data_IF_542553822526
#
_entry.id   IF_542553822526
#
_cell.length_a   1.000
_cell.length_b   1.000
_cell.length_c   1.000
_cell.angle_alpha   90.00
_cell.angle_beta   90.00
_cell.angle_gamma   90.00
#
_symmetry.space_group_name_H-M   'P 1'
#
loop_
_entity.id
_entity.type
_entity.pdbx_description
1 polymer ?
#
# COMPACT_ATOMS: atom_id res chain seq x y z
N UNK A 1 19.30 -10.45 -15.27
CA UNK A 1 18.93 -11.42 -14.08
C UNK A 1 18.16 -12.40 -14.87
N UNK A 2 18.23 -13.21 -15.21
CA UNK A 2 17.13 -14.18 -15.30
C UNK A 2 16.47 -14.53 -14.35
N UNK A 3 14.98 -14.92 -14.04
CA UNK A 3 14.52 -14.77 -12.46
C UNK A 3 14.59 -16.78 -12.61
N UNK A 4 15.47 -17.05 -12.16
CA UNK A 4 15.72 -18.50 -12.19
C UNK A 4 14.34 -19.19 -11.26
N UNK A 5 14.25 -20.47 -11.09
CA UNK A 5 13.39 -21.28 -10.43
C UNK A 5 13.37 -20.93 -9.18
N UNK A 6 14.43 -21.20 -8.68
CA UNK A 6 15.10 -20.99 -7.26
C UNK A 6 14.75 -19.50 -6.64
N UNK A 7 14.68 -18.33 -7.40
CA UNK A 7 14.47 -17.09 -7.37
C UNK A 7 12.82 -16.96 -7.34
N UNK A 8 11.90 -17.77 -8.27
CA UNK A 8 10.94 -17.37 -7.83
C UNK A 8 9.93 -18.45 -7.00
N UNK A 9 10.34 -19.12 -6.18
CA UNK A 9 10.56 -20.44 -5.07
C UNK A 9 10.23 -19.30 -3.72
N UNK A 10 11.77 -18.13 -4.25
CA UNK A 10 12.14 -17.16 -2.46
C UNK A 10 11.28 -16.13 -2.65
N UNK A 11 10.72 -16.01 -3.85
CA UNK A 11 9.46 -14.76 -3.32
C UNK A 11 8.20 -15.23 -3.11
N UNK A 12 8.07 -16.62 -3.84
CA UNK A 12 6.52 -17.13 -3.38
C UNK A 12 6.63 -17.45 -1.92
N UNK A 13 7.74 -18.02 -1.54
CA UNK A 13 8.00 -18.43 -0.16
C UNK A 13 7.80 -17.47 1.27
N UNK A 14 8.50 -15.88 0.55
CA UNK A 14 8.35 -14.96 1.24
C UNK A 14 7.25 -13.97 1.40
N UNK A 15 6.37 -14.55 0.43
CA UNK A 15 5.18 -13.78 -0.03
C UNK A 15 4.31 -14.66 1.00
N UNK A 16 4.25 -16.05 0.73
CA UNK A 16 3.66 -17.52 1.54
C UNK A 16 3.80 -17.06 2.97
N UNK A 17 4.76 -16.57 3.68
CA UNK A 17 5.41 -16.33 5.24
C UNK A 17 4.01 -15.65 5.94
N UNK A 18 3.99 -13.66 4.72
CA UNK A 18 3.43 -12.99 5.32
C UNK A 18 1.62 -13.33 5.47
N UNK A 19 1.49 -13.92 4.07
CA UNK A 19 -0.14 -14.70 3.38
C UNK A 19 -0.44 -15.49 5.34
N UNK A 20 0.11 -15.77 5.50
CA UNK A 20 0.17 -17.29 6.39
C UNK A 20 0.30 -16.49 7.57
N UNK A 21 0.89 -15.96 8.04
CA UNK A 21 1.24 -14.85 9.65
C UNK A 21 0.37 -13.80 9.86
N UNK A 22 -0.15 -12.65 8.36
CA UNK A 22 -0.75 -11.71 8.72
C UNK A 22 -2.31 -12.36 7.79
N UNK A 23 -2.17 -12.89 6.79
CA UNK A 23 -3.28 -12.67 6.10
C UNK A 23 -4.01 -13.79 6.16
N UNK A 24 -3.95 -14.73 7.31
CA UNK A 24 -4.73 -16.28 7.78
C UNK A 24 -4.74 -16.31 9.38
N UNK A 25 -3.05 -16.03 9.94
CA UNK A 25 -3.24 -16.34 11.39
C UNK A 25 -3.82 -15.16 12.10
N UNK A 26 -3.57 -14.28 11.69
CA UNK A 26 -3.97 -12.73 12.60
C UNK A 26 -5.26 -12.24 12.29
N UNK A 27 -5.60 -13.18 10.94
CA UNK A 27 -7.23 -12.91 10.59
C UNK A 27 -8.20 -12.21 11.16
N UNK A 28 -8.53 -13.13 12.57
CA UNK A 28 -9.48 -12.99 13.87
C UNK A 28 -9.31 -11.35 14.41
N UNK A 29 -8.12 -10.66 14.45
CA UNK A 29 -8.33 -9.72 15.15
C UNK A 29 -8.01 -8.59 14.59
N UNK A 30 -8.83 -8.78 13.25
CA UNK A 30 -9.26 -7.37 12.27
C UNK A 30 -10.73 -8.25 11.87
N UNK A 31 -11.14 -9.38 11.85
CA UNK A 31 -12.66 -9.93 11.38
C UNK A 31 -13.15 -9.31 11.59
N UNK A 32 -14.31 -8.56 10.64
CA UNK A 32 -15.59 -7.86 11.31
C UNK A 32 -16.67 -8.45 11.69
N UNK A 33 -17.18 -8.47 12.25
CA UNK A 33 -18.72 -9.42 12.99
C UNK A 33 -19.03 -9.61 11.87
N UNK A 34 -19.85 -9.27 10.88
CA UNK A 34 -20.77 -9.55 9.60
C UNK A 34 -19.80 -9.74 8.40
N UNK A 35 -20.52 -10.88 7.72
CA UNK A 35 -20.22 -10.98 6.85
C UNK A 35 -20.03 -10.03 5.65
N UNK A 36 -18.49 -9.50 5.03
CA UNK A 36 -18.03 -8.55 4.09
C UNK A 36 -18.29 -6.97 4.72
N UNK A 37 -17.88 -7.14 6.06
CA UNK A 37 -17.72 -5.98 6.90
C UNK A 37 -16.79 -5.36 6.26
N UNK A 38 -16.08 -4.41 6.50
CA UNK A 38 -15.05 -3.24 6.11
C UNK A 38 -13.84 -3.16 7.37
N UNK A 39 -13.19 -3.64 7.12
CA UNK A 39 -11.42 -3.62 8.17
C UNK A 39 -11.11 -2.02 7.74
N UNK A 40 -11.43 -1.48 9.02
CA UNK A 40 -11.24 -0.10 8.77
C UNK A 40 -11.30 0.31 10.64
N UNK A 41 -10.35 1.00 11.00
CA UNK A 41 -9.84 1.78 12.50
C UNK A 41 -10.88 2.43 12.88
N UNK A 42 -11.17 3.56 12.15
CA UNK A 42 -12.70 3.95 12.61
C UNK A 42 -13.87 3.22 12.51
N UNK A 43 -14.07 2.31 12.08
CA UNK A 43 -15.16 1.16 12.40
C UNK A 43 -14.75 0.47 13.62
N UNK A 44 -13.62 0.85 14.57
CA UNK A 44 -13.38 -0.17 15.52
C UNK A 44 -13.30 -1.60 15.36
N UNK A 45 -13.12 -2.27 14.09
CA UNK A 45 -12.75 -3.34 13.62
C UNK A 45 -11.52 -4.30 14.04
N UNK A 46 -10.15 -2.79 14.92
CA UNK A 46 -8.88 -3.67 15.22
C UNK A 46 -8.71 -2.82 16.52
N UNK A 47 -8.93 -3.71 17.59
CA UNK A 47 -8.30 -3.05 19.22
C UNK A 47 -7.15 -2.71 19.37
N UNK A 48 -6.80 -1.96 20.17
CA UNK A 48 -5.37 -1.61 20.44
C UNK A 48 -4.31 -2.40 20.78
N UNK A 49 -4.57 -3.69 21.39
CA UNK A 49 -4.15 -4.91 21.54
C UNK A 49 -4.09 -5.62 20.10
N UNK A 50 -5.01 -6.04 19.30
CA UNK A 50 -5.29 -6.58 17.86
C UNK A 50 -4.34 -5.92 16.81
N UNK A 51 -4.06 -4.12 17.05
CA UNK A 51 -2.83 -3.54 16.63
C UNK A 51 -1.34 -3.95 16.73
N UNK A 52 -1.23 -4.17 18.18
CA UNK A 52 0.09 -4.63 18.84
C UNK A 52 0.80 -5.59 18.29
N UNK A 53 -0.66 -7.06 18.42
CA UNK A 53 -0.75 -8.37 18.11
C UNK A 53 0.18 -8.52 16.46
N UNK A 54 -0.86 -7.23 15.54
CA UNK A 54 -0.58 -6.90 14.23
C UNK A 54 1.08 -6.95 13.73
N UNK A 55 1.22 -5.93 14.97
CA UNK A 55 3.02 -5.20 14.47
C UNK A 55 3.96 -6.23 15.01
N UNK A 56 3.51 -6.89 15.65
CA UNK A 56 4.69 -8.15 16.39
C UNK A 56 4.82 -9.24 14.89
N UNK A 57 3.37 -9.68 14.45
CA UNK A 57 3.15 -10.63 13.95
C UNK A 57 3.66 -10.10 11.92
N UNK A 58 3.66 -8.81 11.67
CA UNK A 58 4.15 -7.76 11.01
C UNK A 58 6.23 -8.23 11.14
N UNK A 59 6.22 -7.55 11.84
CA UNK A 59 7.51 -8.19 12.05
C UNK A 59 8.32 -9.63 12.43
N UNK A 60 7.68 -10.42 12.68
CA UNK A 60 8.26 -11.61 12.43
C UNK A 60 7.64 -12.14 11.27
N UNK A 61 7.43 -11.98 10.65
CA UNK A 61 6.78 -12.45 9.17
C UNK A 61 8.04 -11.67 8.49
N UNK A 62 8.48 -10.58 8.14
CA UNK A 62 9.72 -9.90 7.76
C UNK A 62 11.16 -10.79 8.17
N UNK A 63 10.85 -11.16 10.08
CA UNK A 63 12.20 -11.80 9.89
C UNK A 63 12.22 -13.08 9.46
N UNK A 64 11.44 -14.12 9.34
CA UNK A 64 11.29 -15.00 8.83
C UNK A 64 11.44 -15.15 7.10
N UNK A 65 10.81 -14.35 7.02
CA UNK A 65 10.81 -13.99 5.27
C UNK A 65 12.47 -13.85 4.77
N UNK A 66 13.59 -12.94 5.70
CA UNK A 66 14.56 -12.88 5.39
C UNK A 66 15.16 -14.38 5.68
N UNK A 67 14.63 -15.46 6.22
CA UNK A 67 16.10 -16.14 6.37
C UNK A 67 15.48 -17.14 5.17
N UNK A 68 14.15 -17.47 4.62
CA UNK A 68 13.35 -18.37 3.73
C UNK A 68 14.13 -17.89 2.43
N UNK A 69 14.03 -16.46 2.63
CA UNK A 69 14.68 -15.66 0.57
C UNK A 69 16.24 -16.44 0.81
N UNK A 70 16.78 -16.20 1.86
CA UNK A 70 18.04 -16.26 1.94
C UNK A 70 19.19 -17.02 0.25
N UNK A 71 20.08 -16.21 -0.04
CA UNK A 71 21.05 -15.22 0.75
C UNK A 71 20.33 -13.74 -0.25
N UNK A 72 18.90 -13.49 -0.82
CA UNK A 72 18.26 -12.33 -0.70
C UNK A 72 17.22 -11.80 0.04
N UNK A 73 17.43 -12.07 0.89
CA UNK A 73 16.54 -12.02 2.37
C UNK A 73 16.49 -10.45 2.50
N UNK A 74 17.12 -9.93 2.20
CA UNK A 74 16.79 -8.31 2.22
C UNK A 74 16.19 -7.51 1.41
N UNK A 75 16.05 -8.29 -0.37
CA UNK A 75 15.35 -7.97 -1.04
C UNK A 75 14.24 -8.24 -1.15
N UNK A 76 13.75 -9.33 -0.58
CA UNK A 76 12.76 -10.45 -0.91
C UNK A 76 11.93 -10.21 0.17
N UNK A 77 12.53 -10.18 1.39
CA UNK A 77 11.48 -10.42 2.99
C UNK A 77 10.85 -9.30 3.33
N UNK A 78 11.46 -8.38 2.29
CA UNK A 78 10.45 -7.28 2.50
C UNK A 78 8.51 -7.60 2.03
N UNK A 79 8.70 -8.48 1.27
CA UNK A 79 7.25 -8.65 0.57
C UNK A 79 6.58 -9.16 1.39
N UNK A 80 6.71 -9.78 2.51
CA UNK A 80 6.22 -10.61 3.34
C UNK A 80 4.86 -10.10 3.80
N UNK A 81 5.16 -8.83 4.80
CA UNK A 81 3.89 -7.96 5.37
C UNK A 81 3.00 -7.22 4.43
N UNK A 82 3.56 -6.72 3.53
CA UNK A 82 2.38 -5.86 2.08
C UNK A 82 1.47 -7.05 1.76
N UNK A 83 2.51 -8.39 1.69
CA UNK A 83 1.48 -9.55 0.92
C UNK A 83 0.33 -9.78 1.94
N UNK A 84 0.89 -10.09 2.88
CA UNK A 84 -0.23 -10.54 3.87
C UNK A 84 -1.50 -9.62 4.32
N UNK A 85 -1.05 -8.36 4.36
CA UNK A 85 -2.23 -6.83 4.39
C UNK A 85 -2.57 -7.25 3.15
N UNK A 86 -2.30 -7.89 1.75
CA UNK A 86 -3.03 -8.13 0.92
C UNK A 86 -4.27 -8.76 0.57
N UNK A 87 -4.25 -9.60 1.53
CA UNK A 87 -5.08 -10.76 1.87
C UNK A 87 -6.10 -10.29 2.52
N UNK A 88 -6.01 -9.14 3.50
CA UNK A 88 -6.82 -8.76 4.47
C UNK A 88 -7.94 -7.36 3.41
N UNK A 89 -6.41 -6.90 2.77
CA UNK A 89 -7.24 -5.48 1.62
C UNK A 89 -8.19 -6.63 0.78
N UNK A 90 -8.04 -7.73 0.21
CA UNK A 90 -9.24 -8.23 -0.99
C UNK A 90 -10.09 -9.01 0.25
N UNK A 91 -10.49 -9.46 0.86
CA UNK A 91 -11.25 -9.58 2.38
C UNK A 91 -11.93 -8.98 2.83
N UNK A 92 -11.16 -7.49 3.10
CA UNK A 92 -11.98 -6.31 3.67
C UNK A 92 -13.56 -6.05 2.81
N UNK A 93 -14.67 -5.48 3.41
CA UNK A 93 -15.81 -4.94 2.66
C UNK A 93 -15.43 -3.91 1.82
N UNK A 94 -15.98 -3.19 1.51
CA UNK A 94 -16.40 -2.48 0.57
C UNK A 94 -15.98 -0.73 1.34
N UNK A 95 -15.66 0.49 0.50
CA UNK A 95 -16.38 1.86 1.02
C UNK A 95 -17.30 1.79 1.17
N UNK A 96 -18.31 1.28 0.42
CA UNK A 96 -19.56 1.84 0.25
C UNK A 96 -20.57 1.02 1.67
N UNK A 97 -19.68 -0.58 1.67
CA UNK A 97 -20.25 -0.76 2.97
C UNK A 97 -19.97 0.01 4.42
N UNK A 98 -18.79 0.78 4.45
CA UNK A 98 -18.52 1.49 5.61
C UNK A 98 -19.33 2.93 5.58
N UNK A 99 -19.94 3.15 4.86
CA UNK A 99 -19.93 4.34 4.29
C UNK A 99 -21.73 4.57 4.97
N UNK A 100 -22.14 3.18 4.34
CA UNK A 100 -23.92 2.73 5.00
C UNK A 100 -24.32 2.74 6.09
N UNK A 101 -22.98 1.98 7.16
CA UNK A 101 -22.75 1.57 8.35
C UNK A 101 -22.95 3.14 9.19
N UNK A 102 -22.37 3.85 8.71
CA UNK A 102 -22.02 5.60 9.08
C UNK A 102 -23.13 6.39 9.04
N UNK A 103 -23.95 7.09 9.99
CA UNK A 103 -24.96 8.10 9.68
C UNK A 103 -24.49 8.97 8.70
N UNK A 104 -25.54 9.36 8.15
CA UNK A 104 -25.79 10.71 7.20
C UNK A 104 -24.92 12.06 7.94
N UNK A 105 -25.22 11.84 9.04
CA UNK A 105 -24.67 13.22 9.63
C UNK A 105 -22.91 12.94 9.95
N UNK A 106 -22.49 11.76 10.34
CA UNK A 106 -21.78 11.16 10.88
C UNK A 106 -20.42 10.75 9.83
N UNK A 107 -20.80 10.93 8.14
CA UNK A 107 -19.74 10.89 6.97
C UNK A 107 -18.53 11.22 6.81
N UNK A 108 -18.79 12.65 7.21
CA UNK A 108 -17.68 14.11 7.37
C UNK A 108 -16.43 13.87 7.93
N UNK A 109 -17.06 13.28 9.34
CA UNK A 109 -16.11 12.86 10.07
C UNK A 109 -15.63 11.35 10.11
N UNK A 110 -16.08 10.47 9.26
CA UNK A 110 -15.45 9.23 9.13
C UNK A 110 -14.58 9.98 8.14
N UNK A 111 -14.65 10.13 7.07
CA UNK A 111 -13.75 10.86 6.18
C UNK A 111 -12.87 11.47 6.59
N UNK A 112 -12.57 12.19 7.93
CA UNK A 112 -11.60 13.28 8.48
C UNK A 112 -10.74 11.73 9.52
N UNK A 113 -11.52 11.18 9.77
CA UNK A 113 -10.65 9.89 10.29
C UNK A 113 -10.38 9.10 9.61
N UNK A 114 -10.33 8.60 8.39
CA UNK A 114 -9.86 7.39 7.22
C UNK A 114 -8.89 8.13 6.68
N UNK A 115 -8.35 9.53 6.82
CA UNK A 115 -7.04 10.17 6.24
C UNK A 115 -5.93 9.91 6.79
N UNK A 116 -6.19 9.20 8.36
CA UNK A 116 -5.06 9.00 9.11
C UNK A 116 -4.57 7.42 9.21
N UNK A 117 -5.81 6.63 8.78
CA UNK A 117 -5.51 5.33 8.59
C UNK A 117 -4.71 4.56 8.10
N UNK A 118 -4.04 5.27 6.78
CA UNK A 118 -3.15 4.94 6.04
C UNK A 118 -1.62 5.04 6.83
N UNK A 119 -1.40 5.89 7.31
CA UNK A 119 -0.39 5.61 8.41
C UNK A 119 -0.29 4.59 9.24
N UNK A 120 -1.53 3.76 9.99
CA UNK A 120 -1.46 2.98 10.85
C UNK A 120 -0.73 1.87 9.85
N UNK A 121 -1.21 1.64 9.04
CA UNK A 121 -1.18 0.78 8.05
C UNK A 121 0.21 0.23 7.13
N UNK A 122 0.57 1.72 6.96
CA UNK A 122 2.03 2.23 6.68
C UNK A 122 2.91 1.61 8.30
N UNK A 123 2.41 1.44 9.18
CA UNK A 123 3.39 1.13 10.21
C UNK A 123 3.63 0.08 10.22
N UNK A 124 2.29 -0.76 10.32
CA UNK A 124 2.34 -2.59 10.20
C UNK A 124 3.52 -2.96 8.97
N UNK A 125 3.45 -2.23 7.87
CA UNK A 125 4.46 -2.82 6.55
C UNK A 125 5.64 -2.23 6.93
N UNK A 126 6.27 -1.22 7.59
CA UNK A 126 7.33 -0.79 8.33
C UNK A 126 7.62 -1.65 9.51
N UNK A 127 7.12 -1.92 10.24
CA UNK A 127 7.27 -2.98 11.32
C UNK A 127 7.77 -4.46 10.86
N UNK A 128 7.44 -4.91 9.52
CA UNK A 128 7.56 -6.16 8.79
C UNK A 128 9.57 -5.42 8.10
N UNK A 129 9.32 -4.51 7.50
CA UNK A 129 10.69 -4.22 7.26
C UNK A 129 11.99 -4.07 8.28
N UNK A 130 11.16 -3.89 9.47
CA UNK A 130 12.06 -3.52 10.61
C UNK A 130 12.80 -4.87 10.95
N UNK A 131 12.04 -6.39 10.91
CA UNK A 131 12.15 -7.57 10.75
C UNK A 131 12.89 -7.76 10.07
N UNK A 132 13.17 -7.76 8.77
CA UNK A 132 14.18 -7.99 7.87
C UNK A 132 15.36 -7.84 8.02
N UNK A 133 15.39 -6.34 8.82
CA UNK A 133 16.94 -5.28 8.96
C UNK A 133 17.27 -5.76 10.17
N UNK A 134 16.36 -6.58 10.96
CA UNK A 134 16.53 -7.59 11.99
C UNK A 134 17.13 -8.55 12.20
N UNK A 135 16.68 -9.23 10.98
CA UNK A 135 17.05 -10.61 10.43
C UNK A 135 18.56 -10.54 10.09
N UNK A 136 18.55 -9.73 9.14
CA UNK A 136 19.94 -9.35 8.57
C UNK A 136 21.16 -8.70 9.41
N UNK A 137 20.95 -8.20 10.79
CA UNK A 137 21.86 -7.81 11.71
C UNK A 137 22.48 -8.90 12.15
N UNK A 138 21.45 -9.72 13.04
CA UNK A 138 21.89 -10.95 13.17
C UNK A 138 22.67 -11.83 12.42
N UNK A 139 22.42 -11.89 10.91
CA UNK A 139 23.29 -12.66 9.51
C UNK A 139 24.25 -12.36 9.55
N UNK A 140 24.89 -11.02 9.40
CA UNK A 140 26.08 -10.50 9.85
C UNK A 140 26.79 -10.60 10.57
N UNK A 141 26.21 -10.81 12.08
CA UNK A 141 27.69 -10.68 13.30
C UNK A 141 27.92 -12.26 12.80
N UNK A 142 27.18 -12.62 12.30
CA UNK A 142 27.87 -14.62 11.85
C UNK A 142 28.41 -14.70 10.48
N UNK A 143 29.08 -13.39 9.95
CA UNK A 143 29.72 -13.34 8.79
C UNK A 143 30.35 -12.11 8.14
N UNK A 144 31.16 -11.34 8.86
CA UNK A 144 31.62 -10.24 8.79
C UNK A 144 32.43 -9.88 7.76
N UNK A 145 32.86 -10.69 6.34
CA UNK A 145 33.38 -10.62 5.14
C UNK A 145 32.52 -9.71 4.05
N UNK A 146 31.88 -9.40 4.79
CA UNK A 146 30.77 -8.55 3.57
C UNK A 146 30.67 -7.02 4.08
N UNK A 147 31.98 -6.54 3.68
CA UNK A 147 31.69 -4.76 3.56
C UNK A 147 31.32 -4.65 2.62
N UNK A 148 30.33 -3.37 2.53
CA UNK A 148 29.72 -3.23 1.19
C UNK A 148 30.37 -1.40 1.33
N UNK A 149 31.18 -0.64 0.38
CA UNK A 149 31.43 0.53 0.59
C UNK A 149 29.93 1.67 0.62
N UNK A 150 30.07 2.35 1.70
CA UNK A 150 29.25 3.38 1.68
C UNK A 150 29.60 4.72 0.77
N UNK A 151 28.52 4.71 -0.38
CA UNK A 151 28.98 5.62 -0.94
C UNK A 151 28.76 7.07 -0.68
N UNK A 152 29.21 7.67 -0.78
CA UNK A 152 29.10 9.66 0.05
C UNK A 152 27.29 10.15 -0.39
N UNK A 153 27.62 10.93 0.50
CA UNK A 153 25.87 11.68 0.31
C UNK A 153 25.98 12.81 -0.75
N UNK A 154 25.35 12.11 -1.94
CA UNK A 154 25.20 13.71 -3.05
C UNK A 154 24.12 14.64 -2.02
N UNK A 155 24.42 15.80 -2.30
CA UNK A 155 23.80 17.26 -1.23
C UNK A 155 22.82 17.26 -2.15
N UNK A 156 22.12 16.49 -3.23
CA UNK A 156 20.60 16.66 -4.12
C UNK A 156 20.39 15.76 -3.24
N UNK A 157 20.50 14.78 -2.72
CA UNK A 157 20.06 13.72 -2.23
C UNK A 157 18.64 13.55 -1.57
N UNK A 158 18.55 14.94 -0.60
CA UNK A 158 17.13 15.61 0.29
C UNK A 158 16.40 16.25 -0.95
N UNK A 159 16.40 17.30 -1.99
CA UNK A 159 15.63 17.34 -3.32
C UNK A 159 15.22 16.31 -3.80
N UNK A 160 16.05 15.49 -4.40
CA UNK A 160 15.58 14.19 -5.26
C UNK A 160 14.32 13.31 -4.56
N UNK A 161 14.51 13.09 -2.69
CA UNK A 161 13.42 12.34 -2.27
C UNK A 161 12.41 13.32 -2.22
N UNK A 162 12.23 14.36 -1.99
CA UNK A 162 10.84 15.62 -1.89
C UNK A 162 10.26 15.04 -3.60
N UNK A 163 10.64 15.60 -4.59
CA UNK A 163 10.33 15.20 -6.08
C UNK A 163 10.04 14.09 -6.17
N UNK A 164 10.40 12.78 -5.37
CA UNK A 164 10.47 11.64 -5.68
C UNK A 164 8.88 11.27 -4.86
N UNK A 165 8.73 11.92 -3.85
CA UNK A 165 7.11 12.14 -2.48
C UNK A 165 6.21 11.98 -3.66
N UNK A 166 6.42 13.39 -3.78
CA UNK A 166 5.38 14.82 -4.41
C UNK A 166 4.82 13.99 -5.94
N UNK A 167 5.92 13.46 -7.08
CA UNK A 167 5.48 12.70 -7.93
C UNK A 167 4.90 12.00 -7.73
N UNK A 168 5.37 10.77 -6.96
CA UNK A 168 4.67 9.54 -6.99
C UNK A 168 3.20 9.92 -6.28
N UNK A 169 3.05 10.33 -5.36
CA UNK A 169 1.52 11.21 -5.42
C UNK A 169 0.68 11.12 -6.88
N UNK A 170 1.62 12.69 -7.05
CA UNK A 170 0.68 13.11 -8.40
C UNK A 170 0.19 11.85 -9.54
N UNK A 171 1.54 11.12 -9.74
CA UNK A 171 1.44 9.93 -10.89
C UNK A 171 0.25 8.84 -10.21
N UNK A 172 0.53 8.29 -8.87
CA UNK A 172 0.02 7.43 -8.44
C UNK A 172 -1.48 8.04 -8.36
N UNK A 173 -2.21 9.11 -8.15
CA UNK A 173 -3.19 9.69 -8.19
C UNK A 173 -3.91 9.75 -9.07
N UNK A 174 -3.39 9.78 -10.61
CA UNK A 174 -3.36 10.08 -12.10
C UNK A 174 -3.52 8.70 -12.48
N UNK A 175 -2.79 7.77 -12.25
CA UNK A 175 -3.18 6.49 -12.41
C UNK A 175 -3.96 6.03 -12.05
N UNK A 176 -4.26 5.93 -10.76
CA UNK A 176 -5.67 5.31 -10.19
C UNK A 176 -7.17 6.07 -10.55
N UNK A 177 -7.09 6.99 -11.31
CA UNK A 177 -7.96 7.61 -11.77
C UNK A 177 -8.04 6.96 -13.31
N UNK A 178 -7.42 6.56 -14.08
CA UNK A 178 -7.34 6.25 -15.10
C UNK A 178 -7.64 4.72 -14.96
N UNK A 179 -7.39 3.93 -14.09
CA UNK A 179 -7.31 2.04 -14.02
C UNK A 179 -8.64 1.88 -12.91
N UNK A 180 -8.56 2.50 -12.25
CA UNK A 180 -10.52 2.61 -11.12
C UNK A 180 -11.59 3.28 -12.02
N UNK A 181 -11.66 3.02 -13.40
CA UNK A 181 -12.94 3.66 -13.97
C UNK A 181 -14.19 2.83 -13.61
N UNK A 182 -15.33 2.47 -13.15
CA UNK A 182 -16.56 2.07 -13.40
C UNK A 182 -17.26 2.92 -13.87
N UNK A 183 -18.59 3.01 -14.00
CA UNK A 183 -19.81 3.48 -14.32
C UNK A 183 -19.58 5.16 -13.67
N UNK A 184 -19.53 5.71 -14.66
CA UNK A 184 -19.25 7.43 -15.00
C UNK A 184 -20.40 7.93 -15.36
N UNK A 185 -20.58 8.61 -14.49
CA UNK A 185 -22.51 9.52 -14.46
C UNK A 185 -21.99 10.76 -14.51
N UNK A 186 -22.52 11.82 -15.47
CA UNK A 186 -22.87 12.95 -15.38
C UNK A 186 -23.33 13.70 -14.29
N UNK A 187 -22.58 14.88 -13.48
CA UNK A 187 -23.46 15.23 -12.59
C UNK A 187 -23.19 16.75 -12.54
N UNK A 188 -24.06 17.79 -12.75
CA UNK A 188 -24.23 19.24 -12.62
C UNK A 188 -23.20 20.29 -12.19
N UNK A 189 -23.36 19.69 -10.77
CA UNK A 189 -22.51 20.21 -9.75
C UNK A 189 -20.65 19.91 -9.55
N UNK A 190 -20.91 18.33 -9.78
CA UNK A 190 -19.22 17.79 -9.51
C UNK A 190 -18.67 17.54 -10.61
N UNK A 191 -19.11 17.69 -12.03
CA UNK A 191 -19.16 17.76 -13.53
C UNK A 191 -19.19 15.79 -13.53
N UNK A 192 -18.60 14.91 -12.75
CA UNK A 192 -19.01 13.48 -12.82
C UNK A 192 -18.68 13.40 -11.43
N UNK A 193 -20.00 11.67 -11.63
CA UNK A 193 -19.58 11.07 -10.18
C UNK A 193 -19.18 9.55 -10.80
N UNK A 194 -18.24 8.71 -10.11
CA UNK A 194 -18.34 7.67 -10.29
C UNK A 194 -18.75 6.15 -9.47
N UNK A 195 -19.41 5.30 -9.70
CA UNK A 195 -19.46 3.69 -8.90
C UNK A 195 -18.59 3.58 -8.43
N UNK A 196 -18.47 2.80 -7.04
CA UNK A 196 -17.43 2.06 -6.43
C UNK A 196 -16.91 1.07 -7.33
N UNK A 197 -15.55 0.65 -8.48
CA UNK A 197 -14.76 -0.11 -8.73
C UNK A 197 -15.02 -1.45 -7.66
N UNK A 198 -14.54 -2.43 -8.58
CA UNK A 198 -14.47 -3.96 -7.87
C UNK A 198 -13.40 -3.99 -7.51
N UNK A 199 -13.29 -4.77 -6.54
CA UNK A 199 -11.98 -5.29 -5.62
C UNK A 199 -10.48 -5.28 -6.45
N UNK A 200 -10.93 -6.01 -7.52
CA UNK A 200 -9.99 -6.75 -8.24
C UNK A 200 -9.56 -5.48 -9.55
N UNK A 201 -10.22 -5.09 -9.61
CA UNK A 201 -10.14 -3.55 -10.07
C UNK A 201 -8.87 -2.48 -9.14
N UNK A 202 -9.59 -2.30 -7.80
CA UNK A 202 -8.89 -1.59 -6.83
C UNK A 202 -7.77 -1.77 -6.68
N UNK A 203 -7.55 -3.56 -6.87
CA UNK A 203 -6.11 -4.03 -6.42
C UNK A 203 -5.20 -3.84 -7.42
N UNK A 204 -5.51 -3.86 -8.87
CA UNK A 204 -4.97 -3.74 -10.14
C UNK A 204 -4.12 -2.17 -10.48
N UNK A 205 -5.39 -1.33 -10.28
CA UNK A 205 -5.10 -0.03 -10.40
C UNK A 205 -4.31 0.71 -9.43
N UNK A 206 -4.48 0.44 -8.28
CA UNK A 206 -3.32 0.88 -6.94
C UNK A 206 -1.69 0.25 -7.45
N UNK A 207 -1.74 -1.09 -7.50
CA UNK A 207 -0.68 -1.96 -7.64
C UNK A 207 -0.13 -1.28 -9.30
N UNK A 208 -0.42 -1.25 -10.16
CA UNK A 208 0.20 -0.57 -11.40
C UNK A 208 0.71 0.74 -11.40
N UNK A 209 -0.58 2.13 -10.43
CA UNK A 209 -0.14 3.19 -10.34
C UNK A 209 0.87 3.62 -9.33
N UNK A 210 0.93 2.58 -8.35
CA UNK A 210 2.59 2.35 -7.53
C UNK A 210 3.59 2.21 -8.04
N UNK A 211 3.34 0.96 -9.18
CA UNK A 211 4.64 0.52 -10.13
C UNK A 211 4.90 1.75 -11.11
N UNK A 212 4.20 2.35 -11.23
CA UNK A 212 4.55 3.27 -12.62
C UNK A 212 5.39 4.22 -11.78
N UNK A 213 5.13 5.01 -10.69
CA UNK A 213 5.11 6.14 -9.81
C UNK A 213 7.12 5.59 -9.25
N UNK A 214 7.26 4.47 -8.64
CA UNK A 214 8.25 3.61 -8.36
C UNK A 214 9.28 3.03 -9.33
N UNK A 215 8.88 3.07 -10.45
CA UNK A 215 9.72 2.85 -12.01
C UNK A 215 10.26 4.29 -12.23
N UNK A 216 9.38 5.38 -12.55
CA UNK A 216 9.76 6.71 -12.51
C UNK A 216 10.64 7.05 -11.33
N UNK A 217 10.64 7.05 -10.21
CA UNK A 217 11.36 7.41 -8.82
C UNK A 217 12.44 6.87 -8.83
N UNK A 218 12.73 5.69 -9.34
CA UNK A 218 14.34 4.82 -9.44
C UNK A 218 14.58 5.29 -10.49
N UNK A 219 14.12 5.63 -11.78
CA UNK A 219 14.76 5.66 -13.38
C UNK A 219 15.18 7.18 -13.06
N UNK A 220 14.74 7.99 -12.79
CA UNK A 220 15.03 9.43 -13.21
C UNK A 220 15.43 9.89 -11.79
N UNK A 221 15.49 9.35 -10.73
CA UNK A 221 15.64 10.80 -9.47
C UNK A 221 16.74 9.54 -8.89
N UNK A 222 17.16 8.31 -9.12
CA UNK A 222 18.05 7.45 -8.39
C UNK A 222 17.24 6.59 -6.95
N UNK A 223 16.06 7.40 -6.48
CA UNK A 223 15.66 6.40 -5.20
C UNK A 223 15.21 5.41 -5.22
N UNK A 224 15.14 5.22 -3.43
CA UNK A 224 14.27 3.54 -3.03
C UNK A 224 12.88 3.92 -3.34
N UNK A 225 12.03 2.24 -3.25
CA UNK A 225 10.91 2.00 -3.07
C UNK A 225 9.91 2.40 -2.05
N UNK A 226 10.99 3.26 -0.67
CA UNK A 226 10.18 3.63 0.01
C UNK A 226 9.54 4.84 -0.07
N UNK A 227 9.55 5.92 -0.86
CA UNK A 227 9.27 6.97 -0.93
C UNK A 227 7.84 6.83 -1.58
N UNK A 228 7.85 6.06 -2.84
CA UNK A 228 6.12 5.60 -3.66
C UNK A 228 5.88 5.11 -2.35
N UNK A 229 6.45 4.35 -1.37
CA UNK A 229 5.65 3.71 -0.58
C UNK A 229 4.97 4.50 0.50
N UNK A 230 5.59 5.54 0.95
CA UNK A 230 5.16 6.68 1.71
C UNK A 230 4.23 7.42 1.06
N UNK A 231 4.10 7.60 -0.17
CA UNK A 231 3.19 8.44 -0.95
C UNK A 231 1.62 7.75 -1.12
N UNK A 232 1.55 6.52 -0.48
CA UNK A 232 0.26 5.83 -0.56
C UNK A 232 -0.61 6.72 0.68
N UNK A 233 -0.23 6.90 1.73
CA UNK A 233 -0.82 7.49 2.65
C UNK A 233 -1.33 9.31 2.15
N UNK A 234 0.30 9.63 1.43
CA UNK A 234 -0.71 11.10 1.19
C UNK A 234 -1.66 10.58 -0.06
N UNK A 235 -1.81 10.05 -0.56
CA UNK A 235 -2.68 9.52 -2.34
C UNK A 235 -3.68 9.77 -1.62
N UNK A 236 -4.11 8.77 -0.18
CA UNK A 236 -5.59 9.02 0.32
C UNK A 236 -5.72 10.64 1.43
N UNK A 237 -5.02 11.30 2.03
CA UNK A 237 -5.32 12.11 2.46
C UNK A 237 -5.39 13.31 1.45
N UNK A 238 -4.87 13.34 0.73
CA UNK A 238 -4.93 14.23 -0.37
C UNK A 238 -6.24 13.81 -1.08
N UNK A 239 -6.51 13.08 -1.18
CA UNK A 239 -8.14 12.51 -1.76
C UNK A 239 -9.08 13.32 -0.84
N UNK A 240 -9.19 13.01 0.02
CA UNK A 240 -10.17 12.89 1.10
C UNK A 240 -10.14 14.77 1.40
N UNK A 241 -8.86 15.47 1.46
CA UNK A 241 -8.88 16.55 1.47
C UNK A 241 -9.63 17.44 0.58
N UNK A 242 -9.56 16.97 -0.81
CA UNK A 242 -9.78 17.54 -2.46
C UNK A 242 -11.38 17.33 -2.33
N UNK A 243 -11.84 16.12 -2.12
CA UNK A 243 -12.56 14.97 -2.44
C UNK A 243 -13.73 15.02 -1.40
N UNK A 244 -13.47 14.72 -0.61
CA UNK A 244 -14.05 14.41 0.78
C UNK A 244 -14.94 15.31 1.94
N UNK A 245 -14.72 16.65 0.94
CA UNK A 245 -15.44 17.80 1.89
C UNK A 245 -16.52 17.57 2.34
N UNK A 246 -17.05 18.42 3.22
CA UNK A 246 -18.34 18.22 3.77
C UNK A 246 -19.46 18.33 2.81
N UNK A 247 -19.05 19.71 2.17
CA UNK A 247 -20.15 19.87 1.14
C UNK A 247 -20.33 19.15 -0.16
N UNK A 248 -19.63 18.39 -0.17
CA UNK A 248 -19.55 17.20 -1.39
C UNK A 248 -19.90 16.26 -0.75
N UNK A 249 -19.44 15.64 0.67
CA UNK A 249 -19.99 14.64 1.21
C UNK A 249 -21.97 14.66 1.27
N UNK A 250 -22.17 16.12 1.65
CA UNK A 250 -23.76 16.44 1.77
C UNK A 250 -24.58 16.00 0.32
N UNK A 251 -23.80 16.70 -0.54
CA UNK A 251 -24.25 16.68 -1.59
C UNK A 251 -24.79 15.73 -2.38
N UNK A 252 -23.42 14.79 -2.17
CA UNK A 252 -24.06 13.20 -2.76
C UNK A 252 -25.09 12.73 -2.21
N UNK A 253 -24.81 12.66 -1.01
CA UNK A 253 -25.96 12.17 0.23
C UNK A 253 -27.20 12.47 -0.17
N UNK A 254 -27.48 13.61 -0.65
CA UNK A 254 -28.80 14.02 -0.93
C UNK A 254 -29.25 13.70 -2.76
N UNK A 255 -28.63 13.54 -3.23
CA UNK A 255 -28.52 13.51 -4.91
C UNK A 255 -28.33 12.08 -5.50
N UNK A 256 -27.62 11.40 -5.08
CA UNK A 256 -26.46 10.08 -5.53
C UNK A 256 -26.94 8.85 -4.39
N UNK A 257 -27.10 7.65 -5.10
CA UNK A 257 -27.28 6.04 -4.36
C UNK A 257 -25.65 6.01 -3.34
N UNK A 258 -25.07 5.41 -2.57
CA UNK A 258 -23.87 5.37 -1.92
C UNK A 258 -22.84 4.80 -2.56
N UNK A 259 -23.22 4.34 -3.73
CA UNK A 259 -22.32 3.50 -4.39
C UNK A 259 -21.56 4.73 -5.18
N UNK A 260 -21.81 5.95 -5.44
CA UNK A 260 -21.08 6.69 -6.40
C UNK A 260 -20.12 7.63 -5.54
N UNK A 261 -19.70 8.16 -5.87
CA UNK A 261 -18.31 8.94 -5.57
C UNK A 261 -17.50 9.89 -6.11
N UNK A 262 -17.11 11.21 -5.57
CA UNK A 262 -17.04 12.50 -6.37
C UNK A 262 -16.01 12.00 -7.01
N UNK A 263 -14.73 10.98 -6.73
CA UNK A 263 -13.62 10.72 -7.35
C UNK A 263 -13.07 8.66 -7.09
N UNK A 264 -12.70 8.41 -7.83
CA UNK A 264 -12.16 6.90 -7.20
C UNK A 264 -10.97 7.19 -6.45
N UNK A 265 -10.26 7.74 -6.36
CA UNK A 265 -9.54 7.72 -5.28
C UNK A 265 -10.24 7.01 -3.84
N UNK A 266 -11.29 8.29 -3.29
CA UNK A 266 -11.74 8.11 -2.20
C UNK A 266 -12.54 6.92 -2.25
N UNK A 267 -13.12 6.33 -3.17
CA UNK A 267 -13.65 4.81 -2.91
C UNK A 267 -13.09 3.69 -2.56
N UNK A 268 -11.81 3.89 -2.75
CA UNK A 268 -10.49 3.26 -2.26
C UNK A 268 -10.19 2.83 -0.39
N UNK A 269 -10.28 1.86 0.08
CA UNK A 269 -9.92 1.45 1.73
C UNK A 269 -8.74 2.07 2.05
N UNK A 270 -7.89 2.63 2.80
CA UNK A 270 -6.88 2.75 3.14
C UNK A 270 -5.27 1.61 3.45
N UNK A 271 -6.32 0.19 3.67
CA UNK A 271 -5.64 -1.08 3.57
C UNK A 271 -5.22 -1.13 2.34
N UNK A 272 -6.10 -1.11 1.11
CA UNK A 272 -5.93 -1.24 -0.08
C UNK A 272 -5.08 -0.42 -0.81
N UNK A 273 -5.21 0.55 -0.68
CA UNK A 273 -4.16 1.76 -0.77
C UNK A 273 -2.68 1.76 -0.86
N UNK A 274 -2.53 1.12 0.61
CA UNK A 274 -0.98 1.11 1.06
C UNK A 274 -0.41 -0.88 0.81
N UNK A 275 -1.43 -1.27 1.40
CA UNK A 275 -0.98 -2.98 0.72
C UNK A 275 -0.38 -3.26 -0.35
N UNK A 276 -1.57 -2.81 -1.62
CA UNK A 276 -0.94 -2.69 -3.05
C UNK A 276 0.09 -1.54 -3.39
N UNK A 277 0.28 -0.58 -2.96
CA UNK A 277 0.96 0.08 -3.20
C UNK A 277 2.10 0.01 -2.59
N UNK A 278 2.32 -0.24 -1.63
CA UNK A 278 3.78 -1.23 -1.26
C UNK A 278 4.31 -1.94 -2.17
N UNK A 279 3.42 -3.13 -2.41
CA UNK A 279 3.77 -3.96 -3.66
C UNK A 279 4.18 -3.80 -4.94
N UNK A 280 3.52 -2.44 -5.60
CA UNK A 280 3.81 -1.80 -6.65
C UNK A 280 4.76 -1.42 -6.78
N UNK A 281 4.58 -0.65 -5.33
CA UNK A 281 6.36 0.02 -5.33
C UNK A 281 7.48 -0.15 -5.75
N UNK A 282 7.63 -1.72 -4.89
CA UNK A 282 8.24 -2.76 -4.77
C UNK A 282 9.04 -3.21 -5.83
N UNK A 283 7.73 -3.78 -6.51
CA UNK A 283 7.96 -4.35 -8.36
C UNK A 283 8.34 -3.19 -9.38
N UNK A 284 7.49 -1.83 -9.24
CA UNK A 284 8.17 -1.00 -9.88
C UNK A 284 9.86 -0.47 -10.09
N UNK A 285 10.65 -0.47 -8.77
CA UNK A 285 10.98 -0.16 -8.16
C UNK A 285 12.19 -1.46 -9.02
N UNK A 286 11.84 -2.87 -8.47
CA UNK A 286 12.69 -3.61 -9.90
C UNK A 286 12.88 -3.64 -10.71
N UNK A 287 11.54 -3.59 -11.27
CA UNK A 287 11.69 -3.47 -13.08
C UNK A 287 12.36 -2.13 -13.45
N UNK A 288 12.38 -0.89 -12.84
CA UNK A 288 13.56 0.15 -12.98
C UNK A 288 15.14 -0.58 -12.95
N UNK A 289 15.20 -1.26 -12.01
CA UNK A 289 16.71 -2.13 -11.71
C UNK A 289 16.96 -2.65 -13.04
N UNK A 290 16.03 -3.58 -13.39
CA UNK A 290 15.84 -4.58 -14.55
C UNK A 290 16.39 -4.10 -15.81
N UNK A 291 15.61 -2.69 -16.63
CA UNK A 291 15.31 -2.21 -17.52
C UNK A 291 17.22 -1.48 -17.92
N UNK A 292 17.30 -1.19 -16.58
CA UNK A 292 18.67 -0.15 -16.28
C UNK A 292 19.94 -1.39 -16.79
N UNK A 293 19.80 -2.85 -16.60
CA UNK A 293 21.19 -3.79 -16.76
C UNK A 293 20.55 -4.21 -17.94
N UNK A 294 19.44 -4.36 -18.82
CA UNK A 294 19.13 -4.95 -19.99
C UNK A 294 19.77 -3.44 -21.12
N UNK A 295 19.63 -2.41 -20.69
CA UNK A 295 20.08 -1.36 -21.44
C UNK A 295 21.79 -1.09 -21.53
N UNK A 296 22.30 -2.26 -20.49
CA UNK A 296 23.92 -1.84 -20.68
C UNK A 296 24.46 -2.75 -20.96
N UNK A 297 23.63 -4.02 -21.41
CA UNK A 297 24.37 -5.16 -21.70
C UNK A 297 23.36 -5.88 -22.82
N UNK A 298 22.89 -5.27 -23.71
CA UNK A 298 22.38 -5.12 -24.69
C UNK A 298 23.32 -4.78 -25.87
#
# INVERSE_FOLDING_TARGET
>A
MELSWLMKTRIAASVATGVVLIGLLAWPLAAPPEPFGTVSLPAGTISATGAVIVAVLAFLAGFIAYFVSWPYGREIGILAAPAGLGIWAVRSGSMVNLIRRTAAANQSALFAALKWEPLFWLAIVAAGFAGVLAAQRISRKHNPDKNKKISNPKSNMHLNVIIALAASVLIAQFGITVFAQNVRVFDEKLGSVLAQPAVAQIVYAVFVSFGIAAFVAKKFLNVSYIWPTIAGAFVTAFAIITYGKEDIIQYLNSRWPAVFFSHAVISILPIQMVAFGTLGSIAGYWMAIRYNYWRKHA
#
